data_IF_428181267879
#
_entry.id   IF_428181267879
#
_cell.length_a   1.000
_cell.length_b   1.000
_cell.length_c   1.000
_cell.angle_alpha   90.00
_cell.angle_beta   90.00
_cell.angle_gamma   90.00
#
_symmetry.space_group_name_H-M   'P 1'
#
loop_
_entity.id
_entity.type
_entity.pdbx_description
1 polymer ?
#
# COMPACT_ATOMS: atom_id res chain seq x y z
N UNK A 1 9.72 -15.36 6.95
CA UNK A 1 8.46 -15.65 6.38
C UNK A 1 8.39 -14.51 5.02
N UNK A 2 7.78 -14.43 3.91
CA UNK A 2 7.14 -13.23 3.48
C UNK A 2 5.97 -12.73 3.55
N UNK A 3 5.91 -11.24 4.03
CA UNK A 3 4.75 -10.64 4.79
C UNK A 3 4.21 -10.06 3.33
N UNK A 4 3.40 -9.31 3.30
CA UNK A 4 2.67 -8.58 2.88
C UNK A 4 1.89 -7.75 3.47
N UNK A 5 1.99 -6.28 3.66
CA UNK A 5 1.54 -5.66 4.38
C UNK A 5 0.73 -4.72 3.54
N UNK A 6 -0.76 -3.92 4.00
CA UNK A 6 -1.77 -3.65 3.27
C UNK A 6 -2.66 -2.34 4.33
N UNK A 7 -2.17 -0.97 3.84
CA UNK A 7 -3.06 -0.03 4.29
C UNK A 7 -3.96 1.11 3.72
N UNK A 8 -4.91 0.95 3.67
CA UNK A 8 -6.16 1.76 2.90
C UNK A 8 -6.07 2.77 3.55
N UNK A 9 -5.66 3.80 2.72
CA UNK A 9 -6.18 5.82 3.70
C UNK A 9 -6.36 6.99 2.64
N UNK A 10 -7.49 7.62 2.50
CA UNK A 10 -8.05 7.81 1.80
C UNK A 10 -7.80 9.53 1.93
N UNK A 11 -8.08 9.51 3.68
CA UNK A 11 -7.46 10.86 4.22
C UNK A 11 -6.88 10.82 5.49
N UNK A 12 -5.43 11.69 5.14
CA UNK A 12 -4.73 11.62 5.98
C UNK A 12 -3.50 10.41 5.74
N UNK A 13 -2.52 10.42 6.67
CA UNK A 13 -1.84 9.21 6.27
C UNK A 13 -1.73 7.98 7.44
N UNK A 14 -2.01 8.57 8.81
CA UNK A 14 -1.85 7.43 9.59
C UNK A 14 -1.93 5.98 10.07
N UNK A 15 -2.99 5.47 8.79
CA UNK A 15 -2.91 3.98 8.99
C UNK A 15 -1.56 3.37 8.36
N UNK A 16 -1.31 4.35 6.68
CA UNK A 16 -0.04 4.06 6.11
C UNK A 16 1.67 4.41 6.69
N UNK A 17 1.08 4.98 8.02
CA UNK A 17 2.05 5.98 8.95
C UNK A 17 2.69 4.38 9.98
N UNK A 18 1.28 3.82 10.58
CA UNK A 18 1.30 2.88 11.05
C UNK A 18 1.59 1.31 10.97
N UNK A 19 1.47 1.17 9.55
CA UNK A 19 1.80 -0.13 8.63
C UNK A 19 3.24 0.12 8.22
N UNK A 20 3.58 1.13 7.92
CA UNK A 20 5.15 1.44 7.68
C UNK A 20 5.78 1.13 8.63
N UNK A 21 5.58 1.75 10.38
CA UNK A 21 6.51 1.06 11.24
C UNK A 21 6.58 -0.27 11.64
N UNK A 22 5.21 -0.51 11.54
CA UNK A 22 5.11 -2.45 11.68
C UNK A 22 5.76 -3.07 10.60
N UNK A 23 6.01 -2.93 9.64
CA UNK A 23 6.80 -3.14 8.16
C UNK A 23 7.87 -3.44 8.52
N UNK A 24 8.46 -1.89 8.77
CA UNK A 24 10.10 -2.00 9.51
C UNK A 24 10.41 -2.71 10.74
N UNK A 25 9.37 -2.74 11.17
CA UNK A 25 10.08 -3.54 12.84
C UNK A 25 9.98 -5.00 12.12
N UNK A 26 8.84 -5.93 11.52
CA UNK A 26 9.25 -7.23 11.02
C UNK A 26 10.38 -7.01 9.83
N UNK A 27 10.55 -6.09 9.44
CA UNK A 27 11.92 -6.79 8.34
C UNK A 27 13.23 -7.12 8.63
N UNK A 28 12.81 -7.12 9.99
CA UNK A 28 14.23 -7.92 10.76
C UNK A 28 14.90 -8.82 10.64
N UNK A 29 13.22 -9.58 10.34
CA UNK A 29 13.33 -11.02 10.38
C UNK A 29 12.52 -12.04 9.36
N UNK A 30 12.06 -11.02 8.54
CA UNK A 30 10.81 -11.32 7.42
C UNK A 30 11.58 -11.14 6.32
N UNK A 31 10.63 -11.40 5.49
CA UNK A 31 10.69 -10.53 3.89
C UNK A 31 9.75 -9.81 3.94
N UNK A 32 9.47 -8.56 4.30
CA UNK A 32 8.57 -7.84 3.60
C UNK A 32 8.00 -6.86 3.21
N UNK A 33 6.56 -6.83 2.10
CA UNK A 33 6.31 -5.84 1.18
C UNK A 33 5.27 -4.93 1.80
N UNK A 34 5.11 -3.80 1.13
CA UNK A 34 4.11 -2.93 1.69
C UNK A 34 3.58 -2.40 0.53
N UNK A 35 2.42 -2.45 0.26
CA UNK A 35 1.54 -1.70 -0.34
C UNK A 35 0.87 -0.01 -0.62
N UNK A 36 1.35 0.46 -1.50
CA UNK A 36 1.56 2.26 -1.46
C UNK A 36 0.77 2.44 -2.94
N UNK A 37 -0.61 2.91 -2.32
CA UNK A 37 -1.40 3.63 -2.88
C UNK A 37 -2.32 4.61 -2.48
N UNK A 38 -1.79 5.12 -1.56
CA UNK A 38 -2.31 6.56 -1.14
C UNK A 38 -1.45 7.67 -1.14
N UNK A 39 -1.41 8.81 -0.50
CA UNK A 39 -1.29 9.77 -0.62
C UNK A 39 0.71 9.63 -0.45
N UNK A 40 1.67 9.88 -0.92
CA UNK A 40 3.05 9.62 -0.62
C UNK A 40 3.44 10.03 1.19
N UNK A 41 4.08 9.38 1.41
CA UNK A 41 4.41 9.56 2.71
C UNK A 41 5.81 9.12 2.43
N UNK A 42 6.76 10.13 3.63
CA UNK A 42 8.45 9.85 3.28
C UNK A 42 8.63 8.44 3.88
N UNK A 43 9.54 7.91 3.59
CA UNK A 43 10.47 6.95 3.83
C UNK A 43 10.87 6.84 4.75
N UNK A 44 11.39 5.65 6.18
CA UNK A 44 12.39 5.58 6.85
C UNK A 44 12.82 4.51 6.59
N UNK A 45 14.18 4.23 7.29
CA UNK A 45 15.31 3.30 6.88
C UNK A 45 14.82 2.57 7.90
N UNK A 46 15.50 1.04 7.52
CA UNK A 46 14.76 0.08 8.10
C UNK A 46 16.27 -1.40 8.12
N UNK A 47 16.00 -2.15 8.96
CA UNK A 47 17.27 -2.72 9.16
C UNK A 47 17.45 -3.50 8.28
N UNK A 48 16.31 -4.15 7.15
CA UNK A 48 16.12 -4.27 5.86
C UNK A 48 15.53 -3.38 4.54
N UNK A 49 15.63 -3.60 3.41
CA UNK A 49 14.45 -3.07 3.05
C UNK A 49 13.08 -3.68 2.76
N UNK A 50 11.88 -2.80 2.71
CA UNK A 50 10.75 -3.06 2.97
C UNK A 50 10.54 -2.66 1.48
N UNK A 51 10.03 -3.62 0.64
CA UNK A 51 9.62 -3.46 -0.87
C UNK A 51 8.12 -3.07 -1.24
N UNK A 52 8.11 -1.70 -1.94
CA UNK A 52 6.83 -1.13 -1.99
C UNK A 52 6.82 -1.61 -3.37
N UNK A 53 4.53 -1.42 -3.17
CA UNK A 53 4.37 -2.22 -4.30
C UNK A 53 3.28 -1.07 -4.69
N UNK A 54 4.09 -0.24 -5.83
CA UNK A 54 2.61 0.63 -6.36
C UNK A 54 1.93 0.09 -6.63
N UNK A 55 0.65 1.12 -6.46
CA UNK A 55 -0.46 0.58 -7.13
C UNK A 55 -0.75 2.40 -7.51
N UNK A 56 -1.61 2.50 -8.10
CA UNK A 56 -2.62 3.81 -8.89
C UNK A 56 -3.04 4.67 -7.44
N UNK A 57 -2.65 5.45 -7.35
CA UNK A 57 -2.95 6.04 -6.03
C UNK A 57 -4.36 6.96 -6.09
N UNK A 58 -5.20 6.61 -5.00
CA UNK A 58 -6.56 7.35 -4.62
C UNK A 58 -6.50 7.66 -3.43
N UNK A 59 -7.00 9.17 -3.72
CA UNK A 59 -7.09 10.48 -2.25
C UNK A 59 -8.50 10.77 -2.59
N UNK A 60 -8.90 11.29 -1.26
CA UNK A 60 -9.80 11.72 -0.73
C UNK A 60 -10.16 13.09 -1.34
N UNK A 61 -10.54 13.71 -2.43
CA UNK A 61 -10.26 15.18 -2.88
C UNK A 61 -11.53 15.75 -2.25
N UNK A 62 -11.50 17.60 -1.94
CA UNK A 62 -12.59 18.52 -1.33
C UNK A 62 -13.77 17.94 -2.21
N UNK A 63 -14.94 17.58 -1.36
CA UNK A 63 -16.38 17.50 -1.13
C UNK A 63 -16.45 15.63 -0.86
N UNK A 64 -15.21 14.63 -0.50
CA UNK A 64 -15.34 13.66 -0.17
C UNK A 64 -15.38 12.42 -1.46
N UNK A 65 -15.31 12.86 -2.40
CA UNK A 65 -15.03 12.11 -3.89
C UNK A 65 -13.49 10.88 -4.29
N UNK A 66 -13.76 10.16 -4.21
CA UNK A 66 -12.41 9.20 -4.48
C UNK A 66 -11.97 9.48 -5.59
N UNK A 67 -10.79 9.97 -5.94
CA UNK A 67 -9.94 10.44 -7.14
C UNK A 67 -8.85 9.67 -7.54
N UNK A 68 -8.45 9.61 -8.71
CA UNK A 68 -6.98 9.25 -9.10
C UNK A 68 -5.75 10.80 -8.34
N UNK A 69 -5.15 10.56 -7.52
CA UNK A 69 -3.90 11.70 -7.44
C UNK A 69 -3.27 12.02 -8.69
N UNK A 70 -2.36 11.38 -9.76
CA UNK A 70 -1.82 11.18 -10.83
C UNK A 70 -2.48 11.05 -11.96
N UNK A 71 -3.82 10.90 -11.71
CA UNK A 71 -4.74 10.34 -13.20
C UNK A 71 -5.52 11.07 -12.88
N UNK A 72 -6.50 11.17 -13.89
CA UNK A 72 -7.85 11.79 -14.41
C UNK A 72 -8.78 10.29 -14.92
N UNK A 73 -8.43 9.36 -14.79
CA UNK A 73 -8.98 8.56 -15.11
C UNK A 73 -9.90 8.55 -14.32
N UNK A 74 -11.40 7.62 -15.03
CA UNK A 74 -12.38 7.37 -13.60
C UNK A 74 -11.86 6.30 -12.84
N UNK A 75 -12.71 6.47 -11.37
CA UNK A 75 -12.43 5.63 -10.65
C UNK A 75 -12.14 4.02 -10.51
N UNK A 76 -13.19 3.81 -11.20
CA UNK A 76 -13.22 2.51 -11.97
C UNK A 76 -12.48 1.66 -12.13
N UNK A 77 -11.61 2.77 -13.47
CA UNK A 77 -10.46 1.89 -14.25
C UNK A 77 -9.24 1.85 -13.74
N UNK A 78 -9.10 2.81 -12.31
CA UNK A 78 -8.09 2.76 -11.47
C UNK A 78 -8.07 1.88 -9.94
N UNK A 79 -9.35 0.97 -10.10
CA UNK A 79 -9.64 0.21 -8.55
C UNK A 79 -9.14 -1.37 -9.71
N UNK A 80 -9.64 -0.84 -10.99
CA UNK A 80 -9.27 -2.26 -11.73
C UNK A 80 -8.08 -2.54 -12.18
N UNK A 81 -7.37 -1.30 -12.29
CA UNK A 81 -6.05 -1.60 -12.54
C UNK A 81 -5.03 -2.07 -10.86
N UNK A 82 -5.69 -1.37 -10.01
CA UNK A 82 -4.97 -2.05 -8.48
C UNK A 82 -5.35 -3.32 -8.66
N UNK A 83 -6.50 -3.94 -8.61
CA UNK A 83 -6.78 -5.43 -8.46
C UNK A 83 -6.19 -6.18 -9.16
N UNK A 84 -5.42 -5.90 -10.54
CA UNK A 84 -5.12 -6.17 -11.48
C UNK A 84 -3.45 -6.59 -10.65
N UNK A 85 -2.65 -5.16 -10.28
CA UNK A 85 -0.99 -4.83 -10.34
C UNK A 85 -1.27 -6.26 -8.31
N UNK A 86 -2.47 -5.70 -7.98
CA UNK A 86 -2.06 -6.36 -6.51
C UNK A 86 -2.28 -8.33 -6.55
N UNK A 87 -3.06 -8.69 -7.47
CA UNK A 87 -3.00 -9.72 -8.02
C UNK A 87 -1.98 -10.53 -8.43
N UNK A 88 -1.17 -9.54 -9.55
CA UNK A 88 0.35 -9.95 -9.82
C UNK A 88 1.21 -10.28 -8.52
N UNK A 89 1.16 -8.96 -8.17
CA UNK A 89 2.10 -8.87 -6.75
C UNK A 89 2.10 -9.98 -5.77
N UNK A 90 0.24 -10.48 -5.28
CA UNK A 90 0.30 -11.82 -4.62
C UNK A 90 0.50 -13.03 -5.29
N UNK A 91 0.92 -13.09 -6.72
CA UNK A 91 1.42 -14.31 -7.44
C UNK A 91 2.84 -14.49 -7.45
N UNK A 92 3.24 -13.01 -7.76
CA UNK A 92 5.17 -12.94 -7.81
C UNK A 92 5.67 -13.38 -5.94
N UNK A 93 5.20 -13.23 -5.12
CA UNK A 93 5.62 -12.64 -4.07
C UNK A 93 5.35 -14.07 -3.32
N UNK A 94 3.86 -15.06 -3.45
CA UNK A 94 3.36 -15.61 -2.42
C UNK A 94 3.39 -15.69 -1.35
N UNK A 95 2.80 -14.61 -0.18
CA UNK A 95 3.10 -14.53 0.79
C UNK A 95 2.49 -15.18 1.49
N UNK A 96 3.06 -15.54 2.96
CA UNK A 96 2.66 -16.60 3.61
C UNK A 96 1.84 -16.05 4.60
N UNK A 97 1.77 -14.65 5.05
CA UNK A 97 1.12 -13.17 5.72
C UNK A 97 0.62 -12.31 5.15
N UNK A 98 -0.57 -11.82 5.41
CA UNK A 98 -1.10 -10.92 4.62
C UNK A 98 -1.61 -9.89 6.04
N UNK A 99 -1.47 -8.84 6.09
CA UNK A 99 -1.45 -7.91 7.24
C UNK A 99 -2.34 -6.90 6.15
N UNK A 100 -3.48 -6.87 7.02
CA UNK A 100 -4.77 -5.33 6.54
C UNK A 100 -4.90 -4.65 7.71
N UNK A 101 -4.88 -3.45 7.36
CA UNK A 101 -5.45 -2.54 8.48
C UNK A 101 -6.82 -1.87 7.72
N UNK A 102 -7.85 -2.47 8.05
CA UNK A 102 -8.92 -1.57 7.41
C UNK A 102 -9.54 -0.76 8.38
N UNK A 103 -10.46 0.51 8.00
CA UNK A 103 -11.26 0.99 8.87
C UNK A 103 -12.59 1.24 9.07
#
# INVERSE_FOLDING_TARGET
MRVLCHAQHFVGVGHFVRMHAIARGMSEAHEVYLVDGGRPVPRRPSARPVELIPLPRLVRAAGGRIVGLESDAPVALLVEERVRLLTQAVERIRPEVILVDIY
#
